data_IF_075934050463
#
_entry.id   IF_075934050463
#
_cell.length_a   1.000
_cell.length_b   1.000
_cell.length_c   1.000
_cell.angle_alpha   90.00
_cell.angle_beta   90.00
_cell.angle_gamma   90.00
#
_symmetry.space_group_name_H-M   'P 1'
#
loop_
_entity.id
_entity.type
_entity.pdbx_description
1 polymer ?
#
# COMPACT_ATOMS: atom_id res chain seq x y z
N UNK A 1 -5.13 -30.78 2.50
CA UNK A 1 -4.67 -29.54 2.99
C UNK A 1 -3.94 -30.14 4.61
N UNK A 2 -2.32 -30.08 4.74
CA UNK A 2 -1.49 -30.10 5.61
C UNK A 2 -1.56 -29.31 7.04
N UNK A 3 -2.64 -29.44 7.84
CA UNK A 3 -2.96 -28.14 8.68
C UNK A 3 -2.35 -29.28 10.38
N UNK A 4 -2.08 -28.27 10.94
CA UNK A 4 -1.48 -28.63 12.19
C UNK A 4 -1.98 -28.86 13.09
N UNK A 5 -3.91 -28.07 13.07
CA UNK A 5 -4.87 -28.08 13.63
C UNK A 5 -5.17 -29.45 14.20
N UNK A 6 -5.06 -29.56 15.22
CA UNK A 6 -5.88 -30.86 16.13
C UNK A 6 -7.18 -30.41 16.38
N UNK A 7 -8.23 -31.48 16.31
CA UNK A 7 -9.79 -31.16 16.63
C UNK A 7 -9.77 -30.60 18.68
N UNK A 8 -8.49 -31.03 19.62
CA UNK A 8 -8.44 -30.76 20.42
C UNK A 8 -8.26 -29.30 20.72
N UNK A 9 -7.37 -29.00 19.23
CA UNK A 9 -7.27 -27.22 19.24
C UNK A 9 -8.39 -26.34 18.92
N UNK A 10 -9.44 -26.77 18.38
CA UNK A 10 -10.79 -26.46 17.77
C UNK A 10 -12.04 -26.77 18.99
N UNK A 11 -11.62 -26.59 20.23
CA UNK A 11 -12.58 -27.13 21.18
C UNK A 11 -13.84 -25.89 21.39
N UNK A 12 -15.20 -26.55 21.28
CA UNK A 12 -16.34 -25.53 21.22
C UNK A 12 -16.52 -25.30 19.45
N UNK A 13 -17.05 -25.68 18.74
CA UNK A 13 -17.45 -25.30 17.84
C UNK A 13 -16.72 -24.27 16.87
N UNK A 14 -15.49 -23.92 17.52
CA UNK A 14 -14.81 -22.56 16.42
C UNK A 14 -14.53 -23.29 15.23
N UNK A 15 -14.30 -21.97 14.09
CA UNK A 15 -14.03 -22.03 13.00
C UNK A 15 -12.57 -22.06 12.25
N UNK A 16 -12.09 -23.38 11.75
CA UNK A 16 -10.64 -23.22 11.40
C UNK A 16 -10.76 -22.33 10.01
N UNK A 17 -9.49 -21.27 10.43
CA UNK A 17 -8.80 -20.96 9.41
C UNK A 17 -7.34 -21.10 9.39
N UNK A 18 -7.00 -21.08 8.12
CA UNK A 18 -5.86 -21.68 7.67
C UNK A 18 -4.91 -20.55 6.91
N UNK A 19 -3.74 -20.63 7.49
CA UNK A 19 -2.98 -19.78 6.40
C UNK A 19 -3.05 -18.37 7.17
N UNK A 20 -3.44 -17.80 7.98
CA UNK A 20 -3.52 -16.56 8.22
C UNK A 20 -2.69 -15.58 8.51
N UNK A 21 -2.00 -14.48 8.24
CA UNK A 21 -0.89 -13.76 8.01
C UNK A 21 -1.37 -12.59 9.46
N UNK A 22 -0.97 -12.97 10.49
CA UNK A 22 -1.08 -12.07 11.93
C UNK A 22 0.12 -11.05 11.94
N UNK A 23 1.14 -11.29 11.40
CA UNK A 23 2.07 -9.93 11.31
C UNK A 23 1.83 -8.99 10.53
N UNK A 24 1.24 -7.98 11.21
CA UNK A 24 0.59 -6.72 10.47
C UNK A 24 0.96 -5.50 11.60
N UNK A 25 0.83 -4.58 10.93
CA UNK A 25 1.11 -3.30 11.94
C UNK A 25 -0.88 -2.57 11.92
N UNK A 26 -1.26 -2.21 12.92
CA UNK A 26 -3.00 -1.57 12.91
C UNK A 26 -2.82 -1.25 14.41
N UNK A 27 -3.53 0.42 14.30
CA UNK A 27 -3.50 1.06 15.31
C UNK A 27 -2.69 1.68 16.48
N UNK A 28 -1.20 1.48 15.71
CA UNK A 28 -0.18 1.45 16.49
C UNK A 28 0.47 0.36 17.36
N UNK A 29 -0.45 -0.73 16.92
CA UNK A 29 0.06 -1.95 17.43
C UNK A 29 0.38 -3.11 16.64
N UNK A 30 1.94 -3.62 16.76
CA UNK A 30 2.07 -4.88 16.11
C UNK A 30 1.45 -6.04 16.63
N UNK A 31 0.88 -6.93 15.11
CA UNK A 31 0.04 -8.15 15.54
C UNK A 31 0.97 -9.17 15.35
N UNK A 32 0.84 -10.68 16.08
CA UNK A 32 1.60 -11.76 15.97
C UNK A 32 0.32 -12.85 16.23
N UNK A 33 0.45 -13.97 15.69
CA UNK A 33 -0.09 -15.34 15.70
C UNK A 33 -0.29 -15.57 17.32
N UNK A 34 -1.71 -15.97 17.48
CA UNK A 34 -2.12 -16.54 18.85
C UNK A 34 -1.64 -18.02 19.17
N UNK A 35 -0.26 -17.81 19.57
CA UNK A 35 0.14 -19.54 19.72
C UNK A 35 -0.58 -20.30 20.66
N UNK A 36 -1.23 -19.87 21.08
CA UNK A 36 -2.27 -20.56 22.37
C UNK A 36 -3.72 -21.17 21.39
N UNK A 37 -3.93 -20.39 20.40
CA UNK A 37 -4.86 -21.12 19.79
C UNK A 37 -4.55 -21.57 18.16
N UNK A 38 -3.51 -21.45 17.64
CA UNK A 38 -2.92 -21.47 16.33
C UNK A 38 -1.70 -22.50 16.32
N UNK A 39 -1.22 -22.90 15.22
CA UNK A 39 -0.50 -23.69 14.98
C UNK A 39 0.33 -23.09 13.43
N UNK A 40 1.65 -23.88 13.60
CA UNK A 40 2.53 -23.38 12.17
C UNK A 40 2.54 -24.55 11.53
N UNK A 41 2.03 -24.41 10.33
CA UNK A 41 2.42 -25.64 9.58
C UNK A 41 3.63 -25.93 8.96
N UNK A 42 4.61 -27.12 9.29
CA UNK A 42 5.70 -27.21 8.89
C UNK A 42 6.00 -27.07 7.46
N UNK A 43 5.20 -27.57 6.44
CA UNK A 43 5.28 -27.35 5.05
C UNK A 43 4.97 -26.13 4.35
N UNK A 44 5.21 -25.06 5.03
CA UNK A 44 5.08 -23.47 4.33
C UNK A 44 6.44 -22.74 3.83
N UNK A 45 7.73 -23.50 4.93
CA UNK A 45 8.84 -23.42 4.39
C UNK A 45 8.90 -24.36 3.13
N UNK A 46 8.45 -25.24 2.68
CA UNK A 46 8.63 -26.24 1.62
C UNK A 46 7.20 -25.37 0.19
N UNK A 47 6.47 -24.51 0.50
CA UNK A 47 5.73 -24.29 -0.40
C UNK A 47 6.72 -22.87 -0.61
N UNK A 48 7.11 -22.23 -0.05
CA UNK A 48 8.00 -20.60 0.18
C UNK A 48 9.11 -20.87 0.85
N UNK A 49 10.15 -21.96 0.09
CA UNK A 49 11.66 -21.72 0.18
C UNK A 49 12.62 -21.04 0.68
N UNK A 50 12.11 -19.46 -0.31
CA UNK A 50 12.80 -17.96 0.11
C UNK A 50 12.45 -17.27 0.48
N UNK A 51 11.05 -17.85 1.41
CA UNK A 51 10.95 -16.89 2.20
C UNK A 51 10.91 -16.49 3.61
N UNK A 52 11.92 -15.75 3.85
CA UNK A 52 12.73 -15.26 5.34
C UNK A 52 11.60 -15.45 6.68
N UNK A 53 10.25 -14.87 6.24
CA UNK A 53 9.57 -15.01 6.86
C UNK A 53 7.76 -16.00 7.23
N UNK A 54 8.46 -17.07 6.79
CA UNK A 54 7.31 -17.96 6.72
C UNK A 54 6.83 -18.68 7.76
N UNK A 55 7.32 -18.82 9.02
CA UNK A 55 7.00 -18.48 10.29
C UNK A 55 5.76 -17.82 10.90
N UNK A 56 5.71 -16.84 9.92
CA UNK A 56 4.40 -15.79 10.31
C UNK A 56 2.83 -16.43 9.86
N UNK A 57 3.10 -17.70 8.99
CA UNK A 57 1.50 -18.00 8.74
C UNK A 57 1.14 -19.00 9.61
N UNK A 58 -0.11 -18.98 10.32
CA UNK A 58 -1.18 -19.58 11.11
C UNK A 58 -2.08 -20.54 11.04
N UNK A 59 -2.20 -21.42 11.30
CA UNK A 59 -3.54 -21.92 11.06
C UNK A 59 -4.26 -21.94 12.48
N UNK A 60 -5.23 -21.33 12.38
CA UNK A 60 -5.92 -21.41 14.10
C UNK A 60 -7.47 -21.37 14.56
N UNK A 61 -7.72 -21.88 15.13
CA UNK A 61 -9.19 -21.80 15.62
C UNK A 61 -9.74 -21.07 16.47
N UNK A 62 -10.58 -20.40 15.55
CA UNK A 62 -10.87 -18.84 16.39
C UNK A 62 -12.46 -18.87 15.76
N UNK A 63 -13.43 -17.88 16.39
CA UNK A 63 -14.88 -17.20 16.23
C UNK A 63 -14.69 -16.08 14.72
N UNK A 64 -13.97 -15.51 14.91
CA UNK A 64 -13.45 -14.63 13.56
C UNK A 64 -11.88 -15.02 12.83
N UNK A 65 -11.58 -14.72 12.08
CA UNK A 65 -10.28 -14.67 11.32
C UNK A 65 -9.52 -13.74 12.12
N UNK A 66 -10.03 -12.66 12.82
CA UNK A 66 -9.06 -11.56 13.27
C UNK A 66 -8.74 -12.18 14.73
N UNK A 67 -9.26 -13.04 15.44
CA UNK A 67 -8.98 -13.51 16.64
C UNK A 67 -7.62 -14.17 16.74
N UNK A 68 -7.19 -14.72 15.34
CA UNK A 68 -6.24 -15.79 15.34
C UNK A 68 -4.72 -15.15 15.53
N UNK A 69 -5.18 -13.68 15.46
CA UNK A 69 -3.69 -12.60 15.36
C UNK A 69 -4.36 -11.98 17.16
N UNK A 70 -3.03 -11.41 17.85
CA UNK A 70 -3.07 -11.18 19.24
C UNK A 70 -1.82 -9.85 19.14
N UNK A 71 -2.61 -8.68 19.72
CA UNK A 71 -1.83 -7.05 20.09
C UNK A 71 -0.39 -7.72 21.16
N UNK A 72 0.65 -7.26 20.05
CA UNK A 72 1.66 -7.58 21.14
C UNK A 72 1.62 -6.28 21.95
N UNK A 73 1.95 -6.66 23.38
CA UNK A 73 2.24 -5.61 24.68
C UNK A 73 3.17 -4.88 24.03
N UNK A 74 4.67 -5.18 23.40
CA UNK A 74 5.76 -4.13 23.60
C UNK A 74 5.85 -4.16 21.84
N UNK A 75 5.83 -2.78 21.65
CA UNK A 75 6.58 -2.00 20.88
C UNK A 75 5.87 -0.59 20.83
N UNK A 76 6.90 0.34 21.03
CA UNK A 76 7.17 1.67 21.36
C UNK A 76 6.24 2.61 21.97
N UNK A 77 6.66 3.49 23.08
CA UNK A 77 5.85 3.74 23.65
C UNK A 77 4.45 4.77 23.05
N UNK A 78 3.27 4.83 23.87
CA UNK A 78 2.01 5.19 23.14
C UNK A 78 2.48 6.95 22.16
N UNK A 79 2.32 7.44 21.24
CA UNK A 79 2.43 8.90 20.79
C UNK A 79 1.48 9.45 21.09
N UNK A 80 2.04 10.72 21.69
CA UNK A 80 0.52 11.31 21.99
C UNK A 80 -0.63 11.57 21.26
N UNK A 81 -0.27 11.41 20.17
CA UNK A 81 -1.69 11.52 19.14
C UNK A 81 -2.38 10.10 18.90
N UNK A 82 -3.66 10.55 19.31
CA UNK A 82 -4.56 9.32 19.02
C UNK A 82 -4.08 9.19 16.96
N UNK A 83 -3.73 8.24 16.58
CA UNK A 83 -3.79 7.92 15.15
C UNK A 83 -4.88 7.21 14.86
N UNK A 84 -6.06 7.71 15.09
CA UNK A 84 -7.28 6.72 14.35
C UNK A 84 -6.68 5.76 13.01
N UNK A 85 -6.58 4.88 13.00
CA UNK A 85 -6.70 4.19 11.55
C UNK A 85 -7.77 4.62 10.99
N UNK A 86 -7.84 4.97 9.34
CA UNK A 86 -9.24 5.32 8.86
C UNK A 86 -10.41 4.36 8.91
N UNK A 87 -10.06 2.94 8.85
CA UNK A 87 -10.71 1.94 9.21
C UNK A 87 -11.42 1.42 10.20
N UNK A 88 -10.74 1.93 11.34
CA UNK A 88 -11.12 1.82 13.21
C UNK A 88 -12.58 2.17 12.74
N UNK A 89 -13.46 1.77 13.71
CA UNK A 89 -14.82 1.92 14.26
C UNK A 89 -15.63 3.22 14.08
N UNK A 90 -15.05 4.15 13.39
CA UNK A 90 -15.40 5.58 13.01
C UNK A 90 -15.71 5.76 11.35
N UNK A 91 -15.59 4.55 11.15
CA UNK A 91 -15.61 4.69 9.28
C UNK A 91 -16.90 4.66 9.03
N UNK A 92 -18.24 5.78 9.14
CA UNK A 92 -19.11 5.60 8.88
C UNK A 92 -19.99 4.83 7.36
N UNK A 93 -19.31 5.34 6.57
CA UNK A 93 -19.54 4.92 4.32
C UNK A 93 -18.02 4.16 4.24
N UNK A 94 -18.37 3.45 4.00
CA UNK A 94 -17.03 2.20 3.56
C UNK A 94 -17.38 2.59 2.12
N UNK A 95 -16.32 2.83 1.35
CA UNK A 95 -16.22 2.48 -0.25
C UNK A 95 -15.10 2.04 -0.80
N UNK A 96 -14.95 1.00 -1.92
CA UNK A 96 -14.36 0.43 -2.13
C UNK A 96 -13.68 0.22 -3.76
N UNK A 97 -12.48 0.50 -3.81
CA UNK A 97 -11.88 0.50 -5.30
C UNK A 97 -11.00 -0.11 -5.61
N UNK A 98 -10.49 -0.08 -6.53
CA UNK A 98 -9.16 -0.92 -7.04
C UNK A 98 -7.57 -0.31 -6.89
N UNK A 99 -8.16 0.95 -7.50
CA UNK A 99 -6.94 1.93 -7.92
C UNK A 99 -7.25 3.37 -8.07
N UNK A 100 -6.73 4.61 -7.94
CA UNK A 100 -6.41 5.97 -7.96
C UNK A 100 -6.14 5.75 -9.44
N UNK A 101 -6.36 7.09 -10.07
CA UNK A 101 -6.16 7.15 -11.66
C UNK A 101 -4.57 7.53 -11.64
N UNK A 102 -3.89 7.67 -12.52
CA UNK A 102 -2.56 7.90 -12.49
C UNK A 102 -1.47 8.81 -12.04
N UNK A 103 -2.47 9.58 -12.24
CA UNK A 103 -2.48 11.39 -11.80
C UNK A 103 -3.01 11.46 -10.97
N UNK A 104 -3.12 10.89 -9.93
CA UNK A 104 -3.93 10.64 -8.53
C UNK A 104 -3.07 9.81 -7.44
N UNK A 105 -2.65 10.19 -6.27
CA UNK A 105 -2.24 9.35 -5.35
C UNK A 105 -3.45 9.40 -4.37
N UNK A 106 -3.32 7.56 -3.65
CA UNK A 106 -4.19 7.29 -2.32
C UNK A 106 -3.91 8.60 -1.24
N UNK A 107 -4.98 9.19 -0.89
CA UNK A 107 -5.07 9.51 0.62
C UNK A 107 -4.92 8.90 1.54
N UNK A 108 -3.84 8.86 2.33
CA UNK A 108 -3.65 7.57 3.17
C UNK A 108 -4.42 8.29 4.42
N UNK A 109 -4.66 9.31 4.60
CA UNK A 109 -5.42 9.53 5.80
C UNK A 109 -6.99 9.42 6.12
N UNK A 110 -7.43 8.88 5.26
CA UNK A 110 -9.19 8.39 4.88
C UNK A 110 -8.92 7.25 4.49
N UNK A 111 -8.11 6.56 3.87
CA UNK A 111 -8.00 4.95 3.00
C UNK A 111 -7.00 4.72 3.86
N UNK A 112 -7.59 2.89 3.79
CA UNK A 112 -7.04 1.69 3.84
C UNK A 112 -6.88 1.03 2.72
N UNK A 113 -5.72 -0.35 2.86
CA UNK A 113 -5.58 -1.59 1.94
C UNK A 113 -6.31 -2.45 3.17
N UNK A 114 -7.34 -3.13 2.15
CA UNK A 114 -8.43 -4.45 2.02
C UNK A 114 -7.80 -5.34 1.67
N UNK A 115 -7.03 -6.14 1.31
CA UNK A 115 -6.89 -7.65 0.28
C UNK A 115 -6.26 -6.42 -0.58
N UNK A 116 -6.59 -6.72 -2.27
CA UNK A 116 -6.42 -6.42 -3.39
C UNK A 116 -6.91 -4.68 -3.78
N UNK A 117 -7.41 -4.52 -2.70
CA UNK A 117 -8.45 -3.03 -2.96
C UNK A 117 -8.24 -2.16 -2.14
N UNK A 118 -8.72 -0.52 -2.40
CA UNK A 118 -8.37 -0.04 -0.74
C UNK A 118 -9.58 0.17 -0.69
N UNK A 119 -10.00 0.65 0.56
CA UNK A 119 -11.44 0.81 1.51
C UNK A 119 -10.87 2.93 1.83
N UNK A 120 -11.85 3.24 1.34
CA UNK A 120 -12.13 4.41 1.62
C UNK A 120 -13.13 5.12 1.97
N UNK A 121 -12.99 5.86 3.00
CA UNK A 121 -13.87 6.34 4.67
C UNK A 121 -14.77 7.66 4.29
N UNK A 122 -15.02 8.22 2.98
CA UNK A 122 -15.89 9.30 2.10
C UNK A 122 -16.72 8.81 1.17
N UNK A 123 -17.79 9.23 0.87
CA UNK A 123 -18.58 9.31 -0.15
C UNK A 123 -18.25 9.72 -1.72
N UNK A 124 -17.02 10.39 -1.42
CA UNK A 124 -16.32 11.23 -2.89
C UNK A 124 -14.76 10.55 -3.34
N UNK A 125 -15.15 9.87 -4.26
CA UNK A 125 -13.83 9.05 -4.45
C UNK A 125 -12.55 10.36 -4.44
N UNK A 126 -12.56 11.56 -5.17
CA UNK A 126 -12.19 12.88 -4.89
C UNK A 126 -11.07 12.95 -4.13
N UNK A 127 -11.94 12.78 -2.29
CA UNK A 127 -11.40 12.77 -1.34
C UNK A 127 -10.39 11.80 -0.85
N UNK A 128 -10.61 10.71 -1.96
CA UNK A 128 -9.74 9.33 -1.68
C UNK A 128 -8.47 8.75 -2.24
N UNK A 129 -8.56 9.86 -3.87
CA UNK A 129 -7.79 10.14 -4.35
C UNK A 129 -7.40 11.76 -4.68
N UNK A 130 -6.37 11.81 -4.19
CA UNK A 130 -5.75 13.13 -3.89
C UNK A 130 -5.22 13.46 -5.05
N UNK A 131 -5.56 14.84 -6.67
CA UNK A 131 -4.91 14.72 -7.85
C UNK A 131 -3.28 15.20 -6.88
N UNK A 132 -2.58 14.67 -8.01
CA UNK A 132 -1.07 15.23 -8.14
C UNK A 132 -0.64 16.45 -8.25
N UNK A 133 -0.51 17.48 -8.38
CA UNK A 133 -0.64 19.03 -8.63
C UNK A 133 1.06 19.21 -8.46
N UNK A 134 1.59 18.92 -7.88
CA UNK A 134 3.06 19.24 -8.09
C UNK A 134 3.92 18.44 -8.95
N UNK A 135 3.21 17.41 -9.15
CA UNK A 135 4.21 16.04 -10.17
C UNK A 135 3.77 16.95 -11.38
N UNK A 136 2.63 16.99 -11.56
CA UNK A 136 1.97 17.94 -12.97
C UNK A 136 2.44 18.99 -13.11
N UNK A 137 2.99 20.59 -12.41
CA UNK A 137 3.58 21.84 -12.72
C UNK A 137 4.83 21.44 -13.07
N UNK A 138 5.61 20.46 -12.49
CA UNK A 138 7.02 19.95 -12.65
C UNK A 138 7.05 19.11 -13.96
N UNK A 139 6.06 18.11 -14.87
CA UNK A 139 6.12 17.93 -16.10
C UNK A 139 5.94 19.26 -17.10
N UNK A 140 4.36 19.91 -17.02
CA UNK A 140 4.43 21.12 -17.64
C UNK A 140 5.63 21.91 -17.95
N UNK A 141 5.91 22.11 -16.77
CA UNK A 141 6.78 23.64 -16.60
C UNK A 141 8.41 22.96 -17.12
N UNK A 142 8.46 21.74 -17.26
CA UNK A 142 10.05 21.18 -17.93
C UNK A 142 9.14 20.94 -20.07
N UNK A 143 7.97 20.77 -20.13
CA UNK A 143 7.70 20.84 -21.51
C UNK A 143 7.62 22.01 -22.07
N UNK A 144 7.40 22.98 -21.62
CA UNK A 144 7.78 24.79 -21.92
C UNK A 144 9.02 25.35 -21.50
N UNK A 145 9.68 24.58 -20.88
CA UNK A 145 10.99 25.20 -21.47
C UNK A 145 11.69 24.58 -22.59
N UNK A 146 11.04 23.14 -22.72
CA UNK A 146 11.96 22.32 -23.98
C UNK A 146 11.34 23.17 -25.27
N UNK A 147 10.26 23.46 -25.14
CA UNK A 147 9.18 24.65 -26.40
C UNK A 147 9.81 25.72 -26.66
N UNK A 148 10.36 26.59 -25.68
CA UNK A 148 10.84 27.52 -25.59
C UNK A 148 12.41 27.66 -26.42
N UNK A 149 13.51 26.62 -26.11
CA UNK A 149 14.43 26.15 -26.42
C UNK A 149 14.54 25.79 -27.98
N UNK A 150 13.59 24.74 -28.52
CA UNK A 150 13.38 24.60 -29.78
C UNK A 150 13.11 26.13 -30.67
N UNK A 151 12.39 26.81 -30.02
CA UNK A 151 11.77 28.09 -30.99
C UNK A 151 13.21 28.91 -30.96
N UNK A 152 13.67 28.84 -29.74
CA UNK A 152 14.88 29.41 -29.99
C UNK A 152 16.33 29.31 -30.93
N UNK A 153 16.42 27.81 -31.04
CA UNK A 153 17.23 27.30 -31.64
C UNK A 153 16.66 27.23 -33.27
N UNK A 154 15.38 27.52 -33.53
CA UNK A 154 14.82 27.91 -34.82
C UNK A 154 15.35 29.49 -35.55
N UNK A 155 14.63 30.11 -34.29
CA UNK A 155 14.91 31.63 -34.78
C UNK A 155 16.33 31.56 -35.34
N UNK A 156 17.37 31.49 -34.04
CA UNK A 156 18.93 31.63 -34.05
C UNK A 156 19.81 31.16 -35.63
N UNK A 157 18.97 29.80 -35.85
CA UNK A 157 19.27 29.60 -37.25
C UNK A 157 18.97 30.05 -38.54
N UNK A 158 17.64 31.02 -38.02
CA UNK A 158 17.40 32.07 -39.27
C UNK A 158 18.43 33.19 -39.56
N UNK A 159 18.86 33.48 -38.53
CA UNK A 159 19.48 34.54 -38.58
C UNK A 159 20.74 34.38 -38.95
N UNK A 160 21.78 33.28 -38.68
CA UNK A 160 22.82 32.61 -39.48
C UNK A 160 23.27 33.67 -40.54
N UNK A 161 23.86 34.74 -40.42
CA UNK A 161 24.44 35.34 -42.14
C UNK A 161 25.49 34.59 -42.64
N UNK A 162 25.23 34.14 -43.61
CA UNK A 162 26.19 33.17 -44.67
C UNK A 162 27.17 34.20 -45.01
N UNK A 163 28.55 34.05 -44.63
CA UNK A 163 30.06 35.19 -45.15
C UNK A 163 30.24 35.06 -46.47
N UNK A 164 29.64 36.34 -46.92
CA UNK A 164 29.67 36.63 -48.52
C UNK A 164 31.21 36.10 -48.77
N UNK A 165 31.15 35.18 -49.80
CA UNK A 165 31.97 34.32 -50.46
C UNK A 165 32.50 35.54 -51.59
N UNK A 166 34.13 36.21 -50.78
CA UNK A 166 34.85 37.32 -51.61
C UNK A 166 35.26 36.85 -52.61
N UNK A 167 35.01 36.16 -53.61
CA UNK A 167 35.37 35.80 -54.96
C UNK A 167 35.86 37.08 -55.61
N UNK A 168 37.10 37.23 -55.26
CA UNK A 168 38.54 38.28 -55.94
C UNK A 168 39.04 37.32 -56.56
N UNK A 169 39.30 37.70 -58.48
CA UNK A 169 40.09 37.72 -58.75
C UNK A 169 41.84 36.95 -58.90
#
# INVERSE_FOLDING_TARGET
>A
MDTCLTDEMCVGKKYKYYQQWCIYHMDNYNYSPNYTISCHPERIERTYPSCASCWKWTDCCADSPQDCCIKEFYTYPPTNSPTLHPCSSGCDKPYYFEKCNIFQNINQKITCESGDGIQCCSDNINDCCIFKKDEMFVYSGLIIIILFLSFYMMTRDKYKINPATNSNV
#
